data_IF_550543656622
#
_entry.id   IF_550543656622
#
_cell.length_a   1.000
_cell.length_b   1.000
_cell.length_c   1.000
_cell.angle_alpha   90.00
_cell.angle_beta   90.00
_cell.angle_gamma   90.00
#
_symmetry.space_group_name_H-M   'P 1'
#
loop_
_entity.id
_entity.type
_entity.pdbx_description
1 polymer ?
#
# COMPACT_ATOMS: atom_id res chain seq x y z
N UNK A 1 -49.79 8.02 16.33
CA UNK A 1 -48.01 7.30 16.68
C UNK A 1 -47.14 7.27 15.23
N UNK A 2 -47.26 8.37 14.83
CA UNK A 2 -46.36 9.39 13.61
C UNK A 2 -45.46 10.38 14.59
N UNK A 3 -45.87 10.97 15.61
CA UNK A 3 -45.16 11.83 16.67
C UNK A 3 -43.83 11.08 17.02
N UNK A 4 -43.58 10.30 17.16
CA UNK A 4 -42.53 9.42 18.38
C UNK A 4 -41.28 8.85 17.33
N UNK A 5 -41.71 8.88 15.93
CA UNK A 5 -40.74 8.49 14.93
C UNK A 5 -39.31 9.32 14.45
N UNK A 6 -40.25 11.09 14.32
CA UNK A 6 -39.20 12.11 14.19
C UNK A 6 -38.63 12.05 14.90
N UNK A 7 -38.63 12.09 16.71
CA UNK A 7 -37.92 12.70 17.70
C UNK A 7 -36.40 11.59 17.49
N UNK A 8 -36.42 10.65 16.90
CA UNK A 8 -34.86 10.00 17.08
C UNK A 8 -34.32 10.50 15.75
N UNK A 9 -34.66 10.81 14.56
CA UNK A 9 -33.98 11.74 13.74
C UNK A 9 -32.64 12.55 14.10
N UNK A 10 -32.63 13.28 15.23
CA UNK A 10 -31.98 14.90 15.60
C UNK A 10 -30.57 14.15 15.72
N UNK A 11 -30.25 12.77 16.74
CA UNK A 11 -29.05 12.66 17.13
C UNK A 11 -27.79 11.56 16.64
N UNK A 12 -27.64 12.37 15.56
CA UNK A 12 -26.35 10.91 15.24
C UNK A 12 -25.24 11.09 15.62
N UNK A 13 -24.12 10.24 16.04
CA UNK A 13 -23.23 10.01 16.83
C UNK A 13 -22.68 11.47 16.85
N UNK A 14 -22.24 12.30 18.07
CA UNK A 14 -21.26 12.98 18.20
C UNK A 14 -20.07 12.27 18.69
N UNK A 15 -19.43 11.57 17.58
CA UNK A 15 -18.33 10.76 17.15
C UNK A 15 -17.12 11.78 16.79
N UNK A 16 -16.34 12.14 17.43
CA UNK A 16 -15.04 13.09 17.11
C UNK A 16 -14.77 12.60 15.59
N UNK A 17 -14.97 13.33 14.63
CA UNK A 17 -14.61 13.58 13.44
C UNK A 17 -13.32 14.52 13.58
N UNK A 18 -12.53 14.49 14.51
CA UNK A 18 -11.45 15.14 13.91
C UNK A 18 -10.22 13.94 13.94
N UNK A 19 -9.80 13.87 12.59
CA UNK A 19 -8.91 13.33 12.29
C UNK A 19 -7.45 14.21 12.62
N UNK A 20 -6.74 13.55 14.06
CA UNK A 20 -6.17 14.26 14.60
C UNK A 20 -4.92 14.31 13.59
N UNK A 21 -4.66 15.41 12.96
CA UNK A 21 -3.95 15.63 11.91
C UNK A 21 -2.23 15.38 12.42
N UNK A 22 -2.27 15.16 13.19
CA UNK A 22 -0.72 14.67 13.99
C UNK A 22 -0.57 13.02 14.25
N UNK A 23 -1.29 12.48 13.41
CA UNK A 23 -1.11 11.27 13.14
C UNK A 23 0.44 10.68 12.21
N UNK A 24 0.69 11.94 11.62
CA UNK A 24 1.44 12.23 10.17
C UNK A 24 3.04 11.65 10.79
N UNK A 25 3.31 11.85 12.03
CA UNK A 25 4.72 11.99 11.76
C UNK A 25 5.39 10.28 12.98
N UNK A 26 4.85 9.08 12.58
CA UNK A 26 5.13 8.24 13.07
C UNK A 26 6.00 7.84 11.71
N UNK A 27 7.39 7.40 12.60
CA UNK A 27 8.58 7.16 11.87
C UNK A 27 8.33 6.08 10.52
N UNK A 28 7.45 4.96 10.50
CA UNK A 28 6.45 3.92 9.56
C UNK A 28 5.89 4.60 8.35
N UNK A 29 5.19 5.94 8.19
CA UNK A 29 4.58 6.64 7.27
C UNK A 29 5.14 7.74 6.75
N UNK A 30 6.33 8.27 7.25
CA UNK A 30 7.61 8.87 6.25
C UNK A 30 7.97 7.94 5.84
N UNK A 31 8.40 6.92 6.01
CA UNK A 31 9.76 5.44 5.45
C UNK A 31 8.59 5.18 4.46
N UNK A 32 7.23 4.53 4.51
CA UNK A 32 6.29 4.17 3.13
C UNK A 32 6.38 5.69 2.14
N UNK A 33 6.30 6.59 2.85
CA UNK A 33 5.93 7.98 1.57
C UNK A 33 7.52 8.27 0.68
N UNK A 34 8.49 7.80 1.47
CA UNK A 34 9.63 7.65 1.11
C UNK A 34 9.63 7.31 0.47
N UNK A 35 8.83 5.76 0.04
CA UNK A 35 9.10 4.71 -1.04
C UNK A 35 8.40 5.01 -1.78
N UNK A 36 6.70 5.57 -1.56
CA UNK A 36 5.87 6.05 -2.91
C UNK A 36 6.56 7.51 -3.31
N UNK A 37 7.50 8.01 -3.10
CA UNK A 37 8.49 8.85 -4.02
C UNK A 37 9.59 8.52 -4.69
N UNK A 38 10.29 7.58 -3.87
CA UNK A 38 11.40 6.48 -4.65
C UNK A 38 10.92 6.05 -5.70
N UNK A 39 9.68 5.53 -6.33
CA UNK A 39 9.03 5.40 -7.35
C UNK A 39 9.24 6.04 -8.77
N UNK A 40 9.13 7.31 -8.72
CA UNK A 40 9.36 7.84 -9.73
C UNK A 40 11.16 8.36 -10.03
N UNK A 41 11.50 8.01 -8.93
CA UNK A 41 12.69 8.85 -8.58
C UNK A 41 13.66 7.65 -9.38
N UNK A 42 13.01 6.27 -9.23
CA UNK A 42 14.02 5.02 -10.05
C UNK A 42 13.62 5.35 -11.51
N UNK A 43 12.26 5.56 -11.96
CA UNK A 43 12.02 5.34 -13.19
C UNK A 43 12.94 7.01 -13.84
N UNK A 44 12.81 7.74 -13.23
CA UNK A 44 13.78 9.06 -13.79
C UNK A 44 15.31 8.93 -13.84
N UNK A 45 15.57 8.30 -12.95
CA UNK A 45 17.02 7.90 -12.80
C UNK A 45 17.43 6.81 -14.39
N UNK A 46 16.67 5.92 -13.90
CA UNK A 46 16.51 5.17 -15.15
C UNK A 46 16.46 5.76 -16.99
N UNK A 47 15.26 6.37 -16.76
CA UNK A 47 15.15 6.92 -18.65
C UNK A 47 16.49 7.84 -18.89
N UNK A 48 16.74 8.41 -17.66
CA UNK A 48 18.49 9.07 -18.12
C UNK A 48 19.57 8.56 -17.72
N UNK A 49 19.31 7.54 -18.03
CA UNK A 49 20.39 6.31 -18.61
C UNK A 49 22.02 5.96 -16.97
N UNK A 50 20.93 6.59 -16.02
CA UNK A 50 21.65 6.58 -14.75
C UNK A 50 21.63 5.21 -14.03
N UNK A 51 21.70 4.14 -14.63
CA UNK A 51 21.61 3.15 -14.46
C UNK A 51 22.12 2.40 -12.80
N UNK A 52 23.52 3.01 -12.33
CA UNK A 52 24.18 2.69 -11.17
C UNK A 52 23.50 3.33 -9.75
N UNK A 53 22.79 4.55 -10.47
CA UNK A 53 21.83 5.43 -9.13
C UNK A 53 20.77 4.65 -9.03
N UNK A 54 20.41 4.14 -10.00
CA UNK A 54 18.76 3.33 -10.50
C UNK A 54 18.59 2.21 -9.59
N UNK A 55 20.17 1.53 -9.72
CA UNK A 55 20.00 0.34 -8.27
C UNK A 55 20.25 0.78 -7.30
N UNK A 56 21.25 1.47 -7.03
CA UNK A 56 21.20 2.51 -5.62
C UNK A 56 20.18 2.75 -4.51
N UNK A 57 19.39 3.35 -5.82
CA UNK A 57 18.04 3.99 -5.70
C UNK A 57 17.12 2.84 -5.37
N UNK A 58 16.96 1.96 -6.17
CA UNK A 58 16.17 0.56 -5.61
C UNK A 58 16.58 -0.52 -4.30
N UNK A 59 18.08 -0.62 -4.43
CA UNK A 59 17.86 -1.10 -3.26
C UNK A 59 18.21 -0.24 -2.03
N UNK A 60 18.56 1.06 -1.73
CA UNK A 60 17.80 1.58 -0.86
C UNK A 60 16.59 1.72 -0.19
N UNK A 61 15.51 1.70 -1.07
CA UNK A 61 14.38 1.67 -0.95
C UNK A 61 14.16 0.69 -0.57
N UNK A 62 14.23 -1.34 -0.95
CA UNK A 62 14.08 -1.88 -1.03
C UNK A 62 14.45 -1.91 0.74
N UNK A 63 16.03 -1.41 1.44
CA UNK A 63 16.19 -1.89 2.70
C UNK A 63 15.74 -1.17 3.62
N UNK A 64 14.60 0.02 3.09
CA UNK A 64 13.96 0.76 4.17
C UNK A 64 12.58 0.27 4.45
N UNK A 65 11.77 -0.75 3.77
CA UNK A 65 10.64 -1.30 3.69
C UNK A 65 11.14 -2.85 4.56
N UNK A 66 12.31 -3.00 4.65
CA UNK A 66 12.69 -4.38 5.47
C UNK A 66 13.06 -3.31 6.99
N UNK A 67 13.16 -2.45 6.97
CA UNK A 67 13.79 -1.39 8.02
C UNK A 67 12.66 -1.14 8.92
N UNK A 68 11.52 -0.48 8.48
CA UNK A 68 10.30 -0.23 8.66
C UNK A 68 9.05 -0.98 9.05
N UNK A 69 9.34 -2.30 8.48
CA UNK A 69 8.30 -3.56 9.19
C UNK A 69 9.21 -4.04 10.09
N UNK A 70 10.28 -3.82 10.38
CA UNK A 70 10.84 -4.00 11.87
C UNK A 70 10.52 -3.24 12.85
N UNK A 71 10.81 -1.85 12.51
CA UNK A 71 10.33 -1.02 13.40
C UNK A 71 8.80 -0.42 13.63
N UNK A 72 7.80 -1.03 12.98
CA UNK A 72 6.16 -1.66 13.30
C UNK A 72 6.18 -2.34 13.87
N UNK A 73 6.65 -3.32 14.14
CA UNK A 73 6.69 -4.20 14.61
C UNK A 73 6.86 -4.04 16.81
N UNK A 74 7.60 -3.71 16.52
CA UNK A 74 8.59 -3.18 17.85
C UNK A 74 8.09 -2.11 18.44
N UNK A 75 7.26 -1.14 17.81
CA UNK A 75 6.77 0.12 18.41
C UNK A 75 5.14 0.40 18.42
N UNK A 76 4.53 -0.89 18.39
CA UNK A 76 3.20 -0.43 18.13
C UNK A 76 2.03 0.59 17.54
N UNK A 77 3.29 1.14 16.57
CA UNK A 77 2.40 2.35 15.93
C UNK A 77 2.51 2.11 14.71
N UNK A 78 1.13 1.63 14.40
CA UNK A 78 0.48 1.50 13.16
C UNK A 78 -0.32 2.23 13.17
N UNK A 79 -0.32 3.39 12.23
CA UNK A 79 -1.59 4.22 11.76
C UNK A 79 -2.36 3.68 10.69
N UNK A 80 -4.03 4.17 10.54
CA UNK A 80 -5.03 3.67 9.51
C UNK A 80 -4.38 3.97 8.33
N UNK A 81 -3.57 5.00 7.73
CA UNK A 81 -2.64 5.60 6.99
C UNK A 81 -1.69 4.72 6.34
N UNK A 82 -1.11 4.97 7.05
CA UNK A 82 0.54 3.71 6.89
C UNK A 82 -0.22 1.89 6.66
N UNK A 83 -1.00 1.75 7.51
CA UNK A 83 -1.49 0.11 7.35
C UNK A 83 -2.50 0.60 5.38
N UNK A 84 -2.87 1.59 4.70
CA UNK A 84 -3.03 1.61 3.14
C UNK A 84 -1.91 2.14 2.33
N UNK A 85 -1.11 2.54 3.15
CA UNK A 85 -0.07 3.20 2.19
C UNK A 85 1.21 2.26 2.17
N UNK A 86 1.56 1.34 2.73
CA UNK A 86 1.93 -0.28 2.73
C UNK A 86 2.02 -0.98 1.52
N UNK A 87 0.54 -1.37 1.40
CA UNK A 87 0.50 -1.95 0.11
C UNK A 87 0.62 -1.80 -1.46
N UNK A 88 -0.09 -0.22 -1.00
CA UNK A 88 0.46 0.83 -2.15
C UNK A 88 1.60 0.66 -2.69
N UNK A 89 2.43 0.92 -1.85
CA UNK A 89 3.90 1.52 -2.10
C UNK A 89 4.51 0.10 -3.21
N UNK A 90 4.51 -1.50 -1.87
CA UNK A 90 4.78 -2.39 -2.29
C UNK A 90 3.99 -2.93 -3.97
N UNK A 91 3.31 -2.63 -4.61
CA UNK A 91 2.62 -2.88 -5.45
C UNK A 91 2.96 -1.96 -6.77
N UNK A 92 3.52 -0.56 -6.21
CA UNK A 92 3.70 0.32 -7.17
C UNK A 92 5.58 -0.21 -7.25
N UNK A 93 5.98 -0.42 -6.16
CA UNK A 93 7.66 -0.41 -6.12
C UNK A 93 7.63 -1.86 -7.32
N UNK A 94 6.92 -2.93 -7.06
CA UNK A 94 7.30 -4.55 -7.89
C UNK A 94 6.84 -4.15 -9.49
N UNK A 95 5.52 -3.40 -9.66
CA UNK A 95 5.10 -3.35 -10.72
C UNK A 95 6.05 -2.11 -11.62
N UNK A 96 6.18 -1.17 -11.29
CA UNK A 96 7.31 -0.22 -11.73
C UNK A 96 8.49 -0.86 -12.03
N UNK A 97 9.22 -1.41 -11.35
CA UNK A 97 10.25 -2.60 -11.57
C UNK A 97 10.19 -3.25 -12.73
N UNK A 98 9.05 -4.23 -12.73
CA UNK A 98 9.14 -4.92 -13.86
C UNK A 98 8.52 -5.08 -15.11
N UNK A 99 8.10 -3.41 -15.15
CA UNK A 99 7.45 -2.78 -16.49
C UNK A 99 8.91 -2.19 -16.82
N UNK A 100 9.87 -1.67 -16.48
CA UNK A 100 11.06 -1.11 -16.52
C UNK A 100 11.69 -2.53 -17.08
N UNK A 101 11.80 -3.56 -16.06
CA UNK A 101 12.71 -4.96 -17.10
C UNK A 101 12.08 -5.42 -18.40
N UNK A 102 10.84 -5.23 -18.19
CA UNK A 102 10.15 -5.83 -19.52
C UNK A 102 10.70 -4.82 -20.67
N UNK A 103 10.68 -3.91 -20.64
CA UNK A 103 11.18 -2.72 -21.70
C UNK A 103 12.59 -3.05 -21.91
N UNK A 104 13.50 -3.16 -21.07
CA UNK A 104 14.75 -2.95 -21.32
C UNK A 104 15.18 -4.80 -21.85
N UNK A 105 14.67 -5.23 -21.84
CA UNK A 105 15.11 -6.65 -22.14
C UNK A 105 14.10 -7.31 -23.49
N UNK A 106 13.11 -6.50 -23.72
CA UNK A 106 11.92 -6.64 -24.99
C UNK A 106 12.30 -8.24 -25.27
N UNK A 107 11.58 -9.10 -24.63
CA UNK A 107 12.39 -10.35 -24.99
C UNK A 107 11.08 -11.54 -24.10
N UNK A 108 10.40 -12.70 -24.87
CA UNK A 108 9.47 -13.39 -24.21
C UNK A 108 10.05 -13.97 -22.89
N UNK A 109 11.24 -14.48 -23.33
CA UNK A 109 11.68 -15.01 -21.88
C UNK A 109 12.11 -14.03 -20.49
N UNK A 110 11.92 -12.46 -20.65
CA UNK A 110 11.60 -11.92 -19.77
C UNK A 110 10.06 -11.19 -19.50
N UNK A 111 9.18 -11.40 -20.58
CA UNK A 111 7.98 -10.67 -19.88
C UNK A 111 6.84 -11.22 -20.09
N UNK A 112 6.87 -12.39 -20.08
CA UNK A 112 6.08 -14.14 -19.60
C UNK A 112 6.27 -14.12 -18.52
N UNK A 113 7.37 -14.64 -17.87
CA UNK A 113 7.31 -14.10 -16.10
C UNK A 113 7.01 -12.97 -15.57
N UNK A 114 7.27 -11.84 -16.14
CA UNK A 114 7.09 -10.54 -15.31
C UNK A 114 5.44 -10.47 -15.37
N UNK A 115 5.00 -10.80 -16.43
CA UNK A 115 3.22 -10.42 -16.75
C UNK A 115 2.70 -11.37 -15.95
N UNK A 116 3.06 -13.49 -15.67
CA UNK A 116 3.14 -14.11 -14.86
C UNK A 116 2.69 -13.48 -13.04
N UNK A 117 4.36 -12.72 -12.66
CA UNK A 117 4.09 -12.21 -11.21
C UNK A 117 3.46 -11.60 -10.98
N UNK A 118 3.30 -10.06 -11.92
CA UNK A 118 2.24 -9.08 -12.09
C UNK A 118 0.58 -9.93 -11.80
N UNK A 119 0.12 -10.80 -12.35
CA UNK A 119 -1.26 -11.61 -12.29
C UNK A 119 -1.24 -12.07 -11.51
N UNK A 120 -0.30 -12.87 -10.82
CA UNK A 120 -0.45 -13.14 -9.00
C UNK A 120 -0.58 -12.02 -8.31
N UNK A 121 0.00 -11.17 -8.09
CA UNK A 121 0.14 -10.45 -7.05
C UNK A 121 -1.17 -9.54 -7.41
N UNK A 122 -1.70 -9.18 -8.07
CA UNK A 122 -2.82 -8.73 -8.56
C UNK A 122 -4.04 -9.89 -7.83
N UNK A 123 -4.27 -10.85 -8.71
CA UNK A 123 -4.99 -12.01 -8.41
C UNK A 123 -5.54 -12.10 -6.74
N UNK A 124 -4.12 -12.19 -6.14
CA UNK A 124 -4.14 -12.71 -4.91
C UNK A 124 -4.38 -11.55 -4.23
N UNK A 125 -4.77 -10.54 -4.39
CA UNK A 125 -4.76 -9.51 -3.51
C UNK A 125 -6.36 -9.29 -4.00
N UNK A 126 -6.66 -9.29 -5.13
CA UNK A 126 -8.32 -9.05 -5.25
C UNK A 126 -8.93 -10.30 -4.30
N UNK A 127 -8.51 -11.43 -4.67
CA UNK A 127 -9.10 -12.44 -4.10
C UNK A 127 -9.09 -12.55 -2.36
N UNK A 128 -8.18 -12.32 -2.03
CA UNK A 128 -8.13 -12.08 -0.43
C UNK A 128 -9.48 -10.62 0.03
N UNK A 129 -8.93 -10.02 -0.71
CA UNK A 129 -10.19 -8.63 -0.78
C UNK A 129 -11.75 -9.05 -0.54
N UNK A 130 -12.06 -9.94 -1.75
CA UNK A 130 -13.01 -10.68 -2.17
C UNK A 130 -13.28 -11.28 -0.96
N UNK A 131 -12.75 -12.59 -0.29
CA UNK A 131 -12.99 -13.28 0.89
C UNK A 131 -13.34 -12.80 2.17
N UNK A 132 -12.39 -11.30 2.59
CA UNK A 132 -12.90 -10.58 3.33
C UNK A 132 -14.56 -10.00 3.34
N UNK A 133 -14.72 -9.35 2.29
CA UNK A 133 -15.79 -8.75 1.85
C UNK A 133 -17.04 -9.99 1.79
N UNK A 134 -16.81 -11.48 1.48
CA UNK A 134 -17.83 -12.60 1.39
C UNK A 134 -18.03 -13.05 2.65
N UNK A 135 -17.04 -12.50 3.91
CA UNK A 135 -17.15 -13.58 5.02
C UNK A 135 -18.15 -13.47 6.01
N UNK A 136 -19.14 -14.59 5.75
CA UNK A 136 -20.40 -14.78 5.84
C UNK A 136 -20.61 -14.62 7.77
N UNK A 137 -21.26 -13.27 8.58
CA UNK A 137 -21.34 -12.67 9.89
C UNK A 137 -21.91 -14.39 10.70
N UNK A 138 -20.67 -14.97 10.98
CA UNK A 138 -20.83 -16.30 12.08
C UNK A 138 -21.08 -16.17 13.26
N UNK A 139 -21.77 -14.57 13.72
CA UNK A 139 -22.00 -14.04 14.95
C UNK A 139 -23.23 -13.63 14.74
N UNK A 140 -24.34 -13.78 14.82
CA UNK A 140 -25.87 -13.39 15.45
C UNK A 140 -26.67 -14.24 16.34
N UNK A 141 -25.46 -14.99 16.56
CA UNK A 141 -25.80 -15.69 17.36
C UNK A 141 -25.11 -15.65 18.89
N UNK A 142 -25.09 -14.16 19.56
CA UNK A 142 -25.42 -14.52 21.50
C UNK A 142 -25.90 -13.38 21.69
#
# INVERSE_FOLDING_TARGET
MVHVVLSDLGKGPKGHLQPHLKDWQTVPNALTALRLVAVPGILGTWYLELHGVTAVLFGAAAITDWFDGFLARRWKQQTSLGALLDPLADKLLVSSTLVLLVEHAASPIVSVPAAAILARELGVSTLREWTQTHRPEARAWH
#
